data_IF_310242035693
#
_entry.id   IF_310242035693
#
_cell.length_a   1.000
_cell.length_b   1.000
_cell.length_c   1.000
_cell.angle_alpha   90.00
_cell.angle_beta   90.00
_cell.angle_gamma   90.00
#
_symmetry.space_group_name_H-M   'P 1'
#
loop_
_entity.id
_entity.type
_entity.pdbx_description
1 polymer ?
#
# COMPACT_ATOMS: atom_id res chain seq x y z
N UNK A 1 -11.73 1.08 -21.34
CA UNK A 1 -11.31 0.72 -19.95
C UNK A 1 -11.19 1.51 -18.94
N UNK A 2 -11.24 1.07 -17.47
CA UNK A 2 -11.27 1.83 -16.26
C UNK A 2 -10.38 1.93 -15.47
N UNK A 3 -10.37 3.25 -15.08
CA UNK A 3 -9.50 3.45 -14.04
C UNK A 3 -10.03 2.59 -12.36
N UNK A 4 -8.57 2.07 -11.93
CA UNK A 4 -8.53 2.07 -10.34
C UNK A 4 -8.47 2.66 -9.39
N UNK A 5 -9.55 2.86 -8.45
CA UNK A 5 -9.47 3.97 -7.39
C UNK A 5 -8.46 3.59 -5.93
N UNK A 6 -7.94 4.65 -6.01
CA UNK A 6 -6.95 4.85 -4.99
C UNK A 6 -7.78 4.30 -3.47
N UNK A 7 -7.00 3.86 -2.56
CA UNK A 7 -7.62 3.44 -1.69
C UNK A 7 -6.76 4.11 -1.00
N UNK A 8 -7.32 5.41 0.04
CA UNK A 8 -7.20 5.98 0.65
C UNK A 8 -7.39 6.23 2.51
N UNK A 9 -6.85 5.79 3.49
CA UNK A 9 -7.32 5.53 5.02
C UNK A 9 -6.28 6.17 6.06
N UNK A 10 -6.83 6.84 6.70
CA UNK A 10 -6.76 7.24 8.28
C UNK A 10 -6.48 7.08 9.19
N UNK A 11 -5.62 6.83 10.03
CA UNK A 11 -5.74 6.18 11.42
C UNK A 11 -5.14 7.35 12.62
N UNK A 12 -5.42 6.71 13.84
CA UNK A 12 -4.52 7.86 14.77
C UNK A 12 -3.71 6.49 15.62
N UNK A 13 -3.34 6.21 15.80
CA UNK A 13 -2.05 5.19 16.53
C UNK A 13 -1.95 5.27 18.18
N UNK A 14 -1.70 5.00 19.24
CA UNK A 14 -1.14 4.92 20.39
C UNK A 14 0.31 5.28 20.06
N UNK A 15 0.93 4.38 19.23
CA UNK A 15 2.39 4.12 19.05
C UNK A 15 3.23 5.25 18.55
N UNK A 16 4.52 5.64 18.69
CA UNK A 16 5.31 6.75 18.52
C UNK A 16 5.24 6.65 17.27
N UNK A 17 5.55 7.80 16.40
CA UNK A 17 6.30 7.68 15.22
C UNK A 17 7.13 6.66 15.09
N UNK A 18 8.28 6.27 15.81
CA UNK A 18 9.58 5.38 15.51
C UNK A 18 9.03 4.33 15.62
N UNK A 19 7.87 4.06 16.41
CA UNK A 19 7.29 2.24 16.49
C UNK A 19 6.49 2.05 15.77
N UNK A 20 5.49 3.28 15.21
CA UNK A 20 4.63 3.35 14.06
C UNK A 20 5.13 2.29 12.57
N UNK A 21 6.32 3.42 12.60
CA UNK A 21 7.39 2.98 11.34
C UNK A 21 7.77 2.20 11.02
N UNK A 22 8.33 1.73 11.78
CA UNK A 22 8.93 0.39 12.23
C UNK A 22 8.08 -0.47 11.46
N UNK A 23 7.09 -1.01 12.47
CA UNK A 23 5.97 -1.66 12.75
C UNK A 23 5.39 -1.45 11.16
N UNK A 24 5.08 -0.75 10.59
CA UNK A 24 4.50 -0.94 8.72
C UNK A 24 5.68 -1.30 8.00
N UNK A 25 7.25 -0.78 8.29
CA UNK A 25 8.23 -1.28 7.28
C UNK A 25 8.28 -2.83 7.11
N UNK A 26 7.99 -3.48 9.01
CA UNK A 26 7.88 -4.92 9.21
C UNK A 26 6.33 -5.41 8.20
N UNK A 27 5.45 -4.83 8.29
CA UNK A 27 4.75 -5.51 7.61
C UNK A 27 4.51 -5.25 5.81
N UNK A 28 4.82 -4.58 5.80
CA UNK A 28 5.09 -4.12 4.06
C UNK A 28 5.71 -4.84 4.07
N UNK A 29 7.32 -5.36 3.94
CA UNK A 29 8.01 -6.09 3.47
C UNK A 29 7.33 -7.73 4.05
N UNK A 30 6.91 -7.56 5.22
CA UNK A 30 6.00 -9.55 5.26
C UNK A 30 4.77 -9.45 3.99
N UNK A 31 4.72 -8.79 3.54
CA UNK A 31 3.92 -8.69 2.32
C UNK A 31 4.26 -8.78 1.33
N UNK A 32 5.38 -8.59 1.37
CA UNK A 32 6.36 -8.75 -0.59
C UNK A 32 6.33 -7.57 -1.05
N UNK A 33 6.36 -6.39 -0.24
CA UNK A 33 6.70 -5.02 -0.44
C UNK A 33 7.80 -4.45 -0.56
N UNK A 34 8.67 -3.78 -1.39
CA UNK A 34 9.94 -3.32 -1.47
C UNK A 34 9.80 -1.54 -0.92
N UNK A 35 10.46 -1.01 0.32
CA UNK A 35 10.62 0.10 1.05
C UNK A 35 11.76 1.13 -0.10
N UNK A 36 11.13 1.94 -0.98
CA UNK A 36 11.79 2.37 -1.75
C UNK A 36 12.54 4.03 -1.38
N UNK A 37 11.41 4.33 -0.30
CA UNK A 37 11.93 5.40 0.29
C UNK A 37 11.17 5.17 1.95
N UNK A 38 12.07 5.39 3.04
CA UNK A 38 11.56 5.72 4.28
C UNK A 38 12.97 6.72 4.79
N UNK A 39 12.20 7.64 5.68
CA UNK A 39 12.45 8.82 6.14
C UNK A 39 11.48 8.78 7.65
N UNK A 40 11.69 9.63 8.30
CA UNK A 40 10.85 10.24 10.24
C UNK A 40 9.56 10.09 9.63
N UNK A 41 8.98 10.60 8.65
CA UNK A 41 7.29 11.06 8.48
C UNK A 41 7.01 10.50 6.96
N UNK A 42 7.85 10.16 6.77
CA UNK A 42 7.17 9.25 5.33
C UNK A 42 7.76 7.71 4.65
N UNK A 43 7.39 6.67 4.09
CA UNK A 43 7.26 5.82 3.94
C UNK A 43 6.73 5.20 2.63
N UNK A 44 7.37 4.93 1.33
CA UNK A 44 7.17 4.69 0.03
C UNK A 44 7.61 3.09 -0.10
N UNK A 45 6.83 2.75 -0.60
CA UNK A 45 6.81 1.11 -0.84
C UNK A 45 6.23 0.46 -2.15
N UNK A 46 6.99 -0.62 -2.99
CA UNK A 46 6.54 -0.73 -4.80
C UNK A 46 6.25 -2.44 -4.12
N UNK A 47 5.44 -2.66 -4.47
CA UNK A 47 4.76 -4.25 -4.35
C UNK A 47 4.34 -4.67 -6.08
N UNK A 48 4.49 -5.64 -6.17
CA UNK A 48 4.21 -6.73 -7.39
C UNK A 48 5.04 -6.31 -8.58
N UNK A 49 4.75 -6.72 -9.35
CA UNK A 49 5.90 -6.92 -10.91
C UNK A 49 4.84 -6.57 -11.89
N UNK A 50 5.30 -5.63 -13.02
CA UNK A 50 4.91 -4.95 -14.14
C UNK A 50 5.19 -6.04 -15.31
N UNK A 51 6.01 -6.28 -15.07
CA UNK A 51 6.75 -7.11 -16.16
C UNK A 51 6.02 -8.75 -15.96
N UNK A 52 5.83 -9.08 -14.90
CA UNK A 52 5.30 -10.38 -14.87
C UNK A 52 3.57 -10.14 -15.22
N UNK A 53 3.02 -8.77 -14.61
CA UNK A 53 1.67 -9.20 -15.09
C UNK A 53 1.66 -9.03 -16.72
N UNK A 54 2.16 -8.22 -17.03
CA UNK A 54 2.97 -8.21 -18.60
C UNK A 54 2.97 -9.84 -19.53
N UNK A 55 3.76 -10.13 -19.34
CA UNK A 55 3.74 -11.23 -19.04
C UNK A 55 2.77 -12.51 -19.19
N UNK A 56 2.01 -12.67 -17.82
CA UNK A 56 0.90 -13.21 -18.09
C UNK A 56 -0.03 -12.99 -17.94
N UNK A 57 -0.27 -11.56 -18.04
CA UNK A 57 -1.74 -11.21 -18.09
C UNK A 57 -1.97 -10.72 -16.90
N UNK A 58 -3.24 -9.86 -16.91
CA UNK A 58 -4.06 -9.55 -15.60
C UNK A 58 -4.82 -10.54 -14.72
N UNK A 59 -5.32 -11.26 -15.58
CA UNK A 59 -6.47 -12.42 -15.46
C UNK A 59 -5.68 -13.28 -14.47
N UNK A 60 -4.49 -13.94 -14.88
CA UNK A 60 -3.97 -14.60 -14.03
C UNK A 60 -2.65 -14.59 -13.03
N UNK A 61 -2.75 -13.31 -13.35
CA UNK A 61 -1.64 -12.41 -12.21
C UNK A 61 -2.19 -12.72 -10.54
N UNK A 62 -1.91 -13.22 -9.54
CA UNK A 62 -2.32 -13.07 -8.15
C UNK A 62 -2.92 -11.50 -7.82
N UNK A 63 -3.41 -11.68 -7.16
CA UNK A 63 -3.68 -10.10 -6.91
C UNK A 63 -3.11 -9.31 -6.05
N UNK A 64 -1.71 -10.35 -4.86
CA UNK A 64 -0.68 -9.72 -4.26
C UNK A 64 0.33 -9.49 -5.23
N UNK A 65 0.01 -9.83 -6.11
CA UNK A 65 1.54 -9.34 -7.09
C UNK A 65 1.31 -8.49 -8.28
N UNK A 66 0.04 -7.89 -8.16
CA UNK A 66 -0.25 -6.69 -9.00
C UNK A 66 0.68 -5.84 -8.83
N UNK A 67 1.59 -4.62 -9.66
CA UNK A 67 1.79 -3.38 -9.13
C UNK A 67 0.94 -2.46 -8.89
N UNK A 68 1.75 -1.65 -7.52
CA UNK A 68 0.78 -1.06 -6.65
C UNK A 68 1.95 -0.14 -6.02
N UNK A 69 1.64 0.60 -5.15
CA UNK A 69 2.52 1.70 -4.13
C UNK A 69 1.97 1.85 -3.01
N UNK A 70 2.83 1.49 -2.29
CA UNK A 70 1.65 2.10 -0.45
C UNK A 70 2.55 3.49 -0.69
N UNK A 71 1.74 4.82 -0.29
CA UNK A 71 2.55 5.86 0.20
C UNK A 71 2.13 6.30 2.01
N UNK A 72 3.08 6.14 2.61
CA UNK A 72 2.51 6.34 3.88
C UNK A 72 2.85 7.70 4.54
N UNK A 73 2.30 8.37 5.11
CA UNK A 73 2.75 9.64 5.91
C UNK A 73 2.02 9.76 7.30
N UNK A 74 3.50 9.92 8.22
CA UNK A 74 3.33 9.61 9.78
C UNK A 74 3.42 11.31 9.92
N UNK A 75 2.39 11.58 11.57
CA UNK A 75 2.54 12.76 11.81
C UNK A 75 2.51 12.81 13.46
N UNK A 76 3.23 13.01 14.40
CA UNK A 76 3.02 13.00 15.67
C UNK A 76 1.73 13.89 16.20
N UNK A 77 0.87 12.94 17.28
CA UNK A 77 0.16 14.06 18.11
C UNK A 77 0.38 14.40 18.94
N UNK A 78 -0.31 15.00 19.99
CA UNK A 78 -0.05 15.96 20.75
C UNK A 78 -0.48 14.74 21.92
N UNK A 79 -1.00 13.72 22.21
CA UNK A 79 -0.50 12.47 23.43
C UNK A 79 0.12 11.63 22.96
N UNK A 80 1.58 12.10 21.99
CA UNK A 80 2.60 11.07 22.11
C UNK A 80 2.31 9.53 20.88
N UNK A 81 0.70 9.79 20.51
CA UNK A 81 0.33 9.07 19.16
C UNK A 81 0.42 9.07 17.95
N UNK A 82 0.69 8.60 16.73
CA UNK A 82 0.73 9.34 15.53
C UNK A 82 -0.54 9.01 14.22
N UNK A 83 -0.46 9.95 13.74
CA UNK A 83 -1.40 9.81 12.74
C UNK A 83 -0.73 9.31 11.55
N UNK A 84 -1.53 8.24 10.83
CA UNK A 84 -0.81 7.54 9.97
C UNK A 84 -2.24 8.34 8.41
N UNK A 85 -1.68 8.52 7.78
CA UNK A 85 -2.25 8.58 6.47
C UNK A 85 -1.57 7.51 5.26
N UNK A 86 -2.16 6.62 4.62
CA UNK A 86 -2.25 5.60 3.74
C UNK A 86 -2.60 5.98 2.67
N UNK A 87 -2.04 5.83 1.68
CA UNK A 87 -2.59 6.07 0.23
C UNK A 87 -1.83 4.91 -0.71
N UNK A 88 -2.66 4.12 -1.14
CA UNK A 88 -2.20 2.87 -1.73
C UNK A 88 -2.78 2.74 -3.37
N UNK A 89 -2.35 3.11 -4.33
CA UNK A 89 -2.87 2.91 -5.80
C UNK A 89 -1.81 2.00 -6.68
N UNK A 90 -2.44 2.00 -7.72
CA UNK A 90 -1.89 1.11 -8.77
C UNK A 90 -1.03 2.04 -9.18
N UNK A 91 -0.03 0.69 -9.97
CA UNK A 91 1.34 1.88 -11.03
C UNK A 91 1.52 1.23 -12.08
N UNK A 92 0.17 0.44 -12.60
CA UNK A 92 0.24 0.11 -14.04
C UNK A 92 0.26 1.10 -14.77
N UNK A 93 0.87 1.10 -15.85
CA UNK A 93 0.90 2.68 -16.94
C UNK A 93 -0.11 2.40 -18.06
N UNK A 94 -0.73 1.32 -18.37
CA UNK A 94 -2.24 1.28 -19.21
C UNK A 94 -3.10 1.17 -18.26
N UNK A 95 -4.46 1.74 -18.76
CA UNK A 95 -5.81 1.34 -18.53
C UNK A 95 -5.85 -0.33 -18.33
N UNK A 96 -6.85 0.06 -17.21
CA UNK A 96 -6.47 -1.71 -17.02
C UNK A 96 -8.17 -2.14 -17.50
N UNK A 97 -8.53 -3.23 -17.94
CA UNK A 97 -9.37 -4.19 -18.18
C UNK A 97 -10.93 -3.77 -17.07
N UNK A 98 -12.06 -3.87 -17.81
CA UNK A 98 -13.20 -3.13 -17.21
C UNK A 98 -13.37 -4.72 -15.84
N UNK A 99 -13.48 -5.68 -16.60
CA UNK A 99 -13.27 -7.08 -15.37
C UNK A 99 -12.29 -7.24 -14.25
N UNK A 100 -11.38 -6.29 -14.59
CA UNK A 100 -10.24 -6.43 -13.73
C UNK A 100 -9.78 -5.35 -12.51
N UNK A 101 -10.98 -4.18 -12.87
CA UNK A 101 -11.24 -2.94 -11.70
C UNK A 101 -11.02 -3.64 -10.67
N UNK A 102 -12.10 -4.33 -10.17
CA UNK A 102 -12.67 -4.89 -8.73
C UNK A 102 -11.51 -5.73 -8.47
N UNK A 103 -10.94 -6.17 -9.06
CA UNK A 103 -9.52 -7.18 -8.54
C UNK A 103 -8.41 -6.51 -8.38
N UNK A 104 -8.24 -5.34 -8.98
CA UNK A 104 -6.81 -4.67 -8.54
C UNK A 104 -7.67 -3.75 -7.43
N UNK A 105 -8.30 -2.64 -7.06
CA UNK A 105 -9.12 -2.44 -6.16
C UNK A 105 -8.95 -3.28 -4.80
N UNK A 106 -9.48 -4.41 -4.87
CA UNK A 106 -8.80 -5.17 -3.90
C UNK A 106 -7.43 -5.82 -3.47
N UNK A 107 -6.99 -5.45 -3.83
CA UNK A 107 -5.43 -6.07 -3.75
C UNK A 107 -5.09 -4.34 -3.27
N UNK A 108 -5.67 -3.20 -3.67
CA UNK A 108 -4.69 -1.98 -3.42
C UNK A 108 -4.87 -2.12 -1.26
N UNK A 109 -6.62 -2.77 -1.44
CA UNK A 109 -7.64 -2.59 0.11
C UNK A 109 -7.01 -3.34 1.04
N UNK A 110 -6.40 -4.70 0.22
CA UNK A 110 -5.84 -5.80 1.43
C UNK A 110 -4.20 -4.84 1.99
N UNK A 111 -3.67 -4.36 1.23
CA UNK A 111 -2.20 -3.79 1.42
C UNK A 111 -2.55 -2.34 2.62
N UNK A 112 -3.88 -1.74 2.73
CA UNK A 112 -4.22 -0.53 3.15
C UNK A 112 -4.52 -1.59 5.16
N UNK A 113 -5.42 -2.97 4.66
CA UNK A 113 -5.83 -3.20 5.62
C UNK A 113 -3.93 -4.25 6.20
N UNK A 114 -3.66 -4.49 5.75
CA UNK A 114 -2.55 -4.92 6.00
C UNK A 114 -1.89 -4.15 7.07
N UNK A 115 -1.58 -2.76 6.77
CA UNK A 115 -0.72 -1.17 7.26
C UNK A 115 -1.83 -1.18 8.48
N UNK A 116 -3.50 -0.90 8.13
CA UNK A 116 -3.87 -0.78 9.25
C UNK A 116 -3.82 -1.98 10.88
N UNK A 117 -3.83 -3.34 10.37
CA UNK A 117 -3.28 -4.01 11.48
C UNK A 117 -2.29 -4.18 11.79
N UNK A 118 -1.03 -3.14 11.22
CA UNK A 118 0.22 -3.30 12.10
C UNK A 118 -0.12 -2.14 13.16
N UNK A 119 -1.02 -1.45 13.37
CA UNK A 119 -0.85 0.35 13.97
C UNK A 119 -2.06 0.40 14.73
N UNK A 120 -2.97 -0.82 14.79
CA UNK A 120 -4.13 -1.30 15.81
C UNK A 120 -3.78 -1.51 17.25
#
# INVERSE_FOLDING_TARGET
MSDVTPVVKEWITRKTVEDARMAIIRQLEAAGGKIIKSDEAYIECDFGSLLLSRIIGEFWVPRNILPKKAEIHLEPTENNGTKVKILIRDTHKYGIMLGYVKKYENALQDVADSVLSAIT
#
